data_IF_242632020822
#
_entry.id   IF_242632020822
#
_cell.length_a   1.000
_cell.length_b   1.000
_cell.length_c   1.000
_cell.angle_alpha   90.00
_cell.angle_beta   90.00
_cell.angle_gamma   90.00
#
_symmetry.space_group_name_H-M   'P 1'
#
loop_
_entity.id
_entity.type
_entity.pdbx_description
1 polymer ?
#
# COMPACT_ATOMS: atom_id res chain seq x y z
N UNK A 1 50.68 -22.19 40.96
CA UNK A 1 50.07 -21.63 39.57
C UNK A 1 48.89 -21.08 39.66
N UNK A 2 49.47 -19.88 39.19
CA UNK A 2 48.67 -18.98 39.52
C UNK A 2 47.35 -18.69 38.05
N UNK A 3 45.87 -18.39 38.28
CA UNK A 3 45.21 -17.88 37.47
C UNK A 3 44.34 -17.18 37.79
N UNK A 4 43.70 -16.21 38.73
CA UNK A 4 42.72 -15.69 39.22
C UNK A 4 42.11 -14.78 38.08
N UNK A 5 41.19 -15.28 37.28
CA UNK A 5 40.51 -14.74 36.49
C UNK A 5 39.56 -13.29 37.26
N UNK A 6 39.95 -11.98 37.36
CA UNK A 6 39.33 -11.06 37.78
C UNK A 6 38.78 -10.07 36.50
N UNK A 7 37.56 -9.86 36.66
CA UNK A 7 36.87 -8.58 35.90
C UNK A 7 36.04 -8.94 34.73
N UNK A 8 34.67 -9.51 34.97
CA UNK A 8 33.80 -8.57 33.86
C UNK A 8 33.05 -7.88 34.54
N UNK A 9 33.09 -6.34 35.00
CA UNK A 9 31.97 -5.50 34.94
C UNK A 9 31.04 -5.37 33.78
N UNK A 10 30.14 -5.30 34.33
CA UNK A 10 29.20 -4.96 33.63
C UNK A 10 29.20 -3.90 32.69
N UNK A 11 29.49 -3.83 31.05
CA UNK A 11 29.34 -2.57 30.41
C UNK A 11 27.89 -1.71 30.37
N UNK A 12 27.48 -1.03 30.78
CA UNK A 12 26.56 0.18 30.81
C UNK A 12 26.43 0.69 29.72
N UNK A 13 25.59 0.14 28.64
CA UNK A 13 25.53 0.07 26.93
C UNK A 13 24.64 1.12 27.34
N UNK A 14 25.30 2.89 26.78
CA UNK A 14 24.97 4.09 26.74
C UNK A 14 24.25 3.20 25.31
N UNK A 15 22.71 3.73 25.80
CA UNK A 15 22.06 3.16 24.79
C UNK A 15 21.86 5.14 24.52
N UNK A 16 22.56 5.58 23.22
CA UNK A 16 22.62 6.88 22.46
C UNK A 16 21.20 7.11 21.97
N UNK A 17 20.70 7.49 22.48
CA UNK A 17 19.07 8.74 22.09
C UNK A 17 19.52 9.07 21.24
N UNK A 18 18.98 8.33 19.96
CA UNK A 18 19.21 9.03 18.66
C UNK A 18 19.15 10.30 18.64
N UNK A 19 19.07 11.73 18.43
CA UNK A 19 18.48 12.83 18.50
C UNK A 19 17.60 12.66 17.15
N UNK A 20 16.44 13.28 17.56
CA UNK A 20 15.28 13.22 16.53
C UNK A 20 15.86 13.92 15.30
N UNK A 21 15.92 13.61 14.35
CA UNK A 21 16.31 13.69 13.21
C UNK A 21 14.89 14.98 12.82
N UNK A 22 15.09 16.44 11.99
CA UNK A 22 14.08 17.09 11.68
C UNK A 22 13.66 16.84 10.05
N UNK A 23 14.42 15.72 9.46
CA UNK A 23 14.01 15.38 8.37
C UNK A 23 13.02 13.98 8.36
N UNK A 24 11.54 14.01 8.02
CA UNK A 24 10.84 13.33 7.55
C UNK A 24 10.25 13.33 6.62
N UNK A 25 9.78 12.50 5.67
CA UNK A 25 8.81 12.54 4.86
C UNK A 25 7.23 11.48 4.37
N UNK A 26 6.33 11.56 3.95
CA UNK A 26 5.00 10.48 3.97
C UNK A 26 4.92 10.91 2.28
N UNK A 27 4.81 9.63 1.68
CA UNK A 27 4.14 9.47 0.54
C UNK A 27 3.09 8.88 0.59
N UNK A 28 2.41 8.81 -0.43
CA UNK A 28 0.83 8.30 -0.49
C UNK A 28 0.58 7.94 -2.48
N UNK A 29 -0.29 7.10 -2.56
CA UNK A 29 -0.79 6.81 -3.45
C UNK A 29 -2.71 6.26 -3.53
N UNK A 30 -2.95 6.84 -4.34
CA UNK A 30 -4.73 6.42 -4.10
C UNK A 30 -4.68 5.33 -5.42
N UNK A 31 -3.74 4.70 -6.09
CA UNK A 31 -3.96 3.96 -7.04
C UNK A 31 -3.17 4.48 -8.54
N UNK A 32 -3.30 3.01 -9.45
CA UNK A 32 -3.01 3.22 -11.00
C UNK A 32 -4.29 3.42 -11.23
N UNK A 33 -4.51 2.86 -12.77
CA UNK A 33 -5.46 2.93 -13.31
C UNK A 33 -6.23 4.44 -13.80
N UNK A 34 -5.62 5.32 -13.67
CA UNK A 34 -6.72 6.88 -13.78
C UNK A 34 -7.05 6.64 -15.06
N UNK A 35 -8.15 7.52 -15.52
CA UNK A 35 -8.97 7.59 -16.31
C UNK A 35 -8.66 8.67 -17.02
N UNK A 36 -9.07 8.48 -18.76
CA UNK A 36 -7.80 9.06 -19.32
C UNK A 36 -8.06 10.54 -19.37
N UNK A 37 -7.44 11.22 -19.52
CA UNK A 37 -7.86 13.17 -19.80
C UNK A 37 -8.96 13.40 -20.23
N UNK A 38 -9.47 13.32 -20.99
CA UNK A 38 -10.75 13.42 -21.51
C UNK A 38 -11.63 12.94 -20.77
N UNK A 39 -11.27 12.15 -19.87
CA UNK A 39 -12.33 11.82 -19.06
C UNK A 39 -12.78 11.92 -17.47
N UNK A 40 -11.44 13.44 -17.05
CA UNK A 40 -11.09 13.11 -15.90
C UNK A 40 -12.11 15.09 -16.00
N UNK A 41 -13.16 14.88 -15.79
CA UNK A 41 -13.47 16.61 -15.59
C UNK A 41 -12.81 17.44 -14.12
N UNK A 42 -12.69 18.65 -14.71
CA UNK A 42 -12.00 19.66 -13.30
C UNK A 42 -12.10 19.65 -11.72
N UNK A 43 -14.02 19.12 -11.61
CA UNK A 43 -14.36 18.74 -10.67
C UNK A 43 -14.03 17.73 -9.64
N UNK A 44 -14.01 16.67 -10.48
CA UNK A 44 -13.31 14.96 -10.43
C UNK A 44 -11.97 15.16 -10.28
N UNK A 45 -11.12 16.00 -11.02
CA UNK A 45 -9.71 16.12 -10.62
C UNK A 45 -9.07 16.85 -9.65
N UNK A 46 -9.68 18.05 -9.01
CA UNK A 46 -10.16 18.97 -7.78
C UNK A 46 -10.74 17.48 -6.70
N UNK A 47 -11.69 16.91 -6.64
CA UNK A 47 -11.71 16.02 -5.74
C UNK A 47 -10.75 14.93 -5.27
N UNK A 48 -10.19 14.68 -6.13
CA UNK A 48 -9.05 13.45 -6.36
C UNK A 48 -7.42 14.35 -5.62
N UNK A 49 -7.39 15.36 -5.95
CA UNK A 49 -6.14 16.36 -5.00
C UNK A 49 -6.96 16.86 -3.74
N UNK A 50 -8.07 16.88 -3.65
CA UNK A 50 -7.98 17.69 -2.45
C UNK A 50 -8.07 16.19 -1.33
N UNK A 51 -8.56 14.77 -1.79
CA UNK A 51 -8.43 13.51 -0.92
C UNK A 51 -6.94 13.10 -0.73
N UNK A 52 -6.49 13.39 -1.98
CA UNK A 52 -4.71 13.31 -1.60
C UNK A 52 -3.99 13.80 -1.04
N UNK A 53 -4.49 15.33 -0.87
CA UNK A 53 -3.84 16.39 0.00
C UNK A 53 -4.57 15.80 1.65
N UNK A 54 -5.66 15.55 1.67
CA UNK A 54 -5.88 15.40 3.06
C UNK A 54 -5.46 14.36 3.69
N UNK A 55 -5.42 13.28 2.87
CA UNK A 55 -4.20 11.74 3.41
C UNK A 55 -3.33 12.23 3.71
N UNK A 56 -2.15 12.88 2.68
CA UNK A 56 -1.23 13.10 3.27
C UNK A 56 -0.84 14.60 4.92
N UNK A 57 -2.28 15.44 4.97
CA UNK A 57 -2.30 16.19 6.03
C UNK A 57 -2.63 15.05 7.11
N UNK A 58 -3.68 14.00 7.37
CA UNK A 58 -3.19 13.17 8.35
C UNK A 58 -1.94 12.73 9.16
N UNK A 59 -1.16 11.88 7.78
CA UNK A 59 0.09 11.30 8.01
C UNK A 59 1.09 12.33 8.50
N UNK A 60 0.83 13.88 8.05
CA UNK A 60 1.96 14.61 8.21
C UNK A 60 1.92 15.16 9.80
N UNK A 61 0.91 15.40 9.96
CA UNK A 61 0.49 15.88 11.31
C UNK A 61 1.04 14.79 12.37
N UNK A 62 1.03 13.64 12.25
CA UNK A 62 1.84 12.19 13.23
C UNK A 62 2.95 12.87 13.36
N UNK A 63 3.40 13.05 11.62
CA UNK A 63 5.10 13.12 12.05
C UNK A 63 5.65 14.49 12.46
N UNK A 64 5.06 15.66 12.17
CA UNK A 64 4.92 16.86 12.10
C UNK A 64 5.09 16.94 13.75
N UNK A 65 4.24 16.43 14.77
CA UNK A 65 4.19 16.06 16.33
C UNK A 65 5.32 15.22 16.82
N UNK A 66 5.92 14.57 15.90
CA UNK A 66 6.70 13.54 16.28
C UNK A 66 6.05 11.87 16.49
N UNK A 67 5.11 11.51 16.21
CA UNK A 67 4.94 10.34 16.02
C UNK A 67 5.63 9.31 15.15
N UNK A 68 5.20 7.84 15.44
CA UNK A 68 6.41 6.86 14.43
C UNK A 68 5.54 7.13 12.93
N UNK A 69 6.34 6.24 11.76
CA UNK A 69 5.90 5.88 10.92
C UNK A 69 4.67 4.97 10.65
N UNK A 70 4.70 4.59 11.70
CA UNK A 70 3.79 3.30 11.37
C UNK A 70 1.78 4.35 11.70
N UNK A 71 2.11 4.88 12.93
CA UNK A 71 0.87 5.73 13.07
C UNK A 71 0.68 6.57 11.86
N UNK A 72 1.39 6.90 11.18
CA UNK A 72 1.52 7.78 10.14
C UNK A 72 0.76 7.77 8.92
N UNK A 73 1.60 6.32 8.82
CA UNK A 73 0.85 5.65 7.30
C UNK A 73 -0.28 4.86 7.24
N UNK A 74 -0.73 4.42 8.71
CA UNK A 74 -2.29 4.11 9.16
C UNK A 74 -3.05 5.28 8.90
N UNK A 75 -2.92 6.62 9.09
CA UNK A 75 -3.93 7.46 9.45
C UNK A 75 -4.13 8.02 7.72
N UNK A 76 -3.08 8.34 7.15
CA UNK A 76 -3.54 8.13 5.57
C UNK A 76 -4.07 7.27 4.73
N UNK A 77 -3.75 6.02 5.22
CA UNK A 77 -4.49 5.30 4.48
C UNK A 77 -6.07 5.21 4.97
N UNK A 78 -6.17 5.60 6.12
CA UNK A 78 -7.88 5.45 6.39
C UNK A 78 -8.37 6.67 6.05
N UNK A 79 -8.00 8.25 5.35
CA UNK A 79 -8.30 9.06 4.74
C UNK A 79 -8.62 8.32 3.57
N UNK A 80 -7.77 7.26 3.20
CA UNK A 80 -8.05 6.76 1.70
C UNK A 80 -9.13 5.81 1.51
N UNK A 81 -8.92 4.93 2.63
CA UNK A 81 -10.43 4.23 2.76
C UNK A 81 -11.79 5.01 2.90
N UNK A 82 -11.70 5.98 3.51
CA UNK A 82 -13.12 6.60 3.95
C UNK A 82 -13.91 7.13 2.84
N UNK A 83 -12.46 6.87 1.56
CA UNK A 83 -13.18 8.23 0.65
C UNK A 83 -13.98 7.17 -0.67
N UNK A 84 -14.59 7.98 -0.87
CA UNK A 84 -15.63 6.78 -2.08
C UNK A 84 -14.82 6.78 -3.76
N UNK A 85 -13.78 7.65 -3.79
CA UNK A 85 -13.32 8.40 -4.64
C UNK A 85 -12.05 6.84 -5.15
N UNK A 86 -11.54 6.31 -4.14
CA UNK A 86 -10.34 5.39 -3.93
C UNK A 86 -11.24 3.84 -3.68
N UNK A 87 -10.33 2.57 -4.36
CA UNK A 87 -10.74 1.30 -4.44
C UNK A 87 -9.94 0.81 -3.23
N UNK A 88 -10.26 1.10 -2.11
CA UNK A 88 -9.87 1.20 -0.87
C UNK A 88 -11.20 0.37 0.10
N UNK A 89 -11.41 0.24 1.41
CA UNK A 89 -12.52 0.67 2.73
C UNK A 89 -14.09 0.82 1.81
N UNK A 90 -14.11 2.37 1.83
CA UNK A 90 -15.44 2.97 1.12
C UNK A 90 -15.43 3.47 -0.44
N UNK A 91 -16.00 2.66 -1.23
CA UNK A 91 -15.75 2.57 -2.80
C UNK A 91 -14.90 1.41 -3.50
N UNK A 92 -14.91 0.44 -2.56
CA UNK A 92 -14.35 -0.61 -3.18
C UNK A 92 -15.05 -1.72 -4.28
N UNK A 93 -14.11 -2.01 -5.03
CA UNK A 93 -14.96 -2.92 -5.93
C UNK A 93 -15.68 -3.88 -5.63
N UNK A 94 -16.77 -4.10 -6.67
CA UNK A 94 -17.41 -5.49 -5.81
C UNK A 94 -16.62 -6.92 -6.61
N UNK A 95 -16.93 -8.18 -5.61
CA UNK A 95 -15.99 -9.23 -6.28
C UNK A 95 -18.06 -9.47 -7.42
N UNK A 96 -17.55 -10.50 -8.54
CA UNK A 96 -18.76 -11.18 -8.97
C UNK A 96 -19.50 -11.34 -8.85
N UNK A 97 -20.12 -11.76 -7.27
CA UNK A 97 -21.78 -12.35 -7.12
C UNK A 97 -21.88 -10.86 -6.08
N UNK A 98 -21.30 -9.40 -6.12
CA UNK A 98 -21.76 -7.85 -5.97
C UNK A 98 -21.61 -8.36 -4.42
N UNK A 99 -20.29 -8.75 -3.91
CA UNK A 99 -19.66 -8.51 -2.36
C UNK A 99 -18.50 -7.91 -2.25
N UNK A 100 -17.73 -6.91 -1.18
CA UNK A 100 -17.21 -6.46 -1.22
C UNK A 100 -16.22 -7.49 0.20
N UNK A 101 -15.08 -7.72 -0.83
CA UNK A 101 -14.02 -8.23 0.17
C UNK A 101 -12.58 -7.68 -0.19
N UNK A 102 -12.45 -7.23 1.13
CA UNK A 102 -11.16 -6.16 1.75
C UNK A 102 -9.75 -7.06 2.06
N UNK A 103 -8.83 -6.31 1.45
CA UNK A 103 -7.36 -6.87 1.74
C UNK A 103 -6.33 -5.50 2.32
N UNK A 104 -5.69 -5.54 3.11
CA UNK A 104 -4.70 -4.64 3.50
C UNK A 104 -3.42 -5.33 4.37
N UNK A 105 -2.35 -4.59 4.50
CA UNK A 105 -1.02 -4.83 5.16
C UNK A 105 -0.39 -3.69 5.80
N UNK A 106 0.17 -3.82 6.47
CA UNK A 106 1.00 -2.78 7.26
C UNK A 106 2.51 -3.28 7.86
N UNK A 107 3.28 -2.50 7.70
CA UNK A 107 4.98 -3.27 8.51
C UNK A 107 5.63 -2.22 8.76
N UNK A 108 6.05 -2.32 10.01
CA UNK A 108 7.54 -1.33 10.70
C UNK A 108 8.90 -1.55 9.99
N UNK A 109 9.48 -0.88 9.47
CA UNK A 109 11.15 -1.32 8.84
C UNK A 109 11.75 -1.70 10.15
N UNK A 110 11.60 -0.97 11.39
CA UNK A 110 12.64 -1.76 12.60
C UNK A 110 12.77 -2.38 12.89
N UNK A 111 11.44 -3.07 13.06
CA UNK A 111 11.10 -5.04 13.77
C UNK A 111 11.22 -5.85 12.56
N UNK A 112 10.71 -5.44 11.85
CA UNK A 112 9.95 -6.57 10.73
C UNK A 112 8.79 -6.93 11.11
N UNK A 113 8.39 -6.15 12.20
CA UNK A 113 6.85 -6.78 12.61
C UNK A 113 6.26 -6.42 11.80
N UNK A 114 5.24 -7.07 10.98
CA UNK A 114 3.81 -6.59 10.09
C UNK A 114 2.32 -7.59 10.25
N UNK A 115 1.28 -6.80 9.89
CA UNK A 115 0.17 -7.86 9.82
C UNK A 115 -0.78 -6.91 8.48
N UNK A 116 -1.38 -8.01 8.92
CA UNK A 116 -2.43 -8.28 6.89
C UNK A 116 -3.62 -8.62 7.14
N UNK A 117 -4.44 -8.49 6.70
CA UNK A 117 -5.54 -8.81 6.28
C UNK A 117 -5.88 -9.14 4.94
N UNK A 118 -6.77 -10.33 4.66
CA UNK A 118 -7.08 -10.85 3.08
C UNK A 118 -8.77 -11.18 3.35
N UNK A 119 -9.68 -10.64 2.28
CA UNK A 119 -10.89 -10.71 1.72
C UNK A 119 -11.52 -10.53 3.64
N UNK A 120 -11.49 -9.66 4.01
CA UNK A 120 -12.75 -9.75 5.77
C UNK A 120 -13.72 -8.74 4.70
N UNK A 121 -14.72 -8.63 5.27
CA UNK A 121 -15.92 -7.81 4.85
C UNK A 121 -16.52 -7.01 6.18
N UNK A 122 -17.03 -6.39 5.98
CA UNK A 122 -17.98 -5.62 7.06
C UNK A 122 -16.40 -4.71 7.97
N UNK A 123 -15.17 -5.05 7.98
CA UNK A 123 -14.76 -4.54 8.44
C UNK A 123 -14.22 -2.48 8.20
N UNK A 124 -14.58 -1.33 8.74
CA UNK A 124 -14.90 -0.36 7.97
C UNK A 124 -13.25 0.21 7.60
N UNK A 125 -12.41 0.09 8.28
CA UNK A 125 -11.00 0.15 7.72
C UNK A 125 -9.90 -1.06 8.25
N UNK A 126 -9.77 -1.62 6.86
CA UNK A 126 -9.17 -3.02 6.68
C UNK A 126 -7.78 -2.80 7.72
N UNK A 127 -6.92 -1.12 6.67
CA UNK A 127 -5.81 -0.73 7.58
C UNK A 127 -5.40 -1.23 9.10
N UNK A 128 -6.11 -0.75 10.24
CA UNK A 128 -6.52 -0.49 11.20
C UNK A 128 -6.73 -2.00 11.99
N UNK A 129 -7.33 -3.12 10.98
CA UNK A 129 -7.41 -4.47 11.21
C UNK A 129 -5.93 -5.01 11.01
N UNK A 130 -5.24 -4.83 9.91
CA UNK A 130 -3.98 -5.28 9.51
C UNK A 130 -2.62 -4.71 10.60
N UNK A 131 -2.95 -3.43 11.01
CA UNK A 131 -2.26 -2.82 12.73
C UNK A 131 -2.48 -3.76 13.93
N UNK A 132 -3.91 -4.23 14.25
CA UNK A 132 -4.06 -5.15 15.20
C UNK A 132 -4.04 -6.16 15.30
N UNK A 133 -3.61 -6.96 14.05
CA UNK A 133 -3.07 -8.37 14.10
C UNK A 133 -1.80 -8.33 14.32
N UNK A 134 -0.71 -7.14 13.91
CA UNK A 134 0.53 -7.01 14.12
C UNK A 134 0.65 -6.53 15.57
N UNK A 135 -0.16 -5.83 15.89
CA UNK A 135 0.34 -5.44 17.34
C UNK A 135 -0.38 -6.51 18.31
N UNK A 136 -1.24 -6.87 18.27
CA UNK A 136 -2.17 -7.26 19.61
C UNK A 136 -2.09 -8.97 19.39
N UNK A 137 -1.32 -9.68 17.86
CA UNK A 137 -1.42 -11.00 18.14
C UNK A 137 -0.31 -11.77 17.35
N UNK A 138 0.24 -12.81 18.02
CA UNK A 138 1.21 -13.75 16.97
C UNK A 138 1.57 -13.82 15.65
N UNK A 139 0.54 -13.33 15.09
CA UNK A 139 0.38 -13.75 14.32
C UNK A 139 0.89 -12.56 12.99
N UNK A 140 0.94 -12.82 11.72
CA UNK A 140 1.32 -12.29 10.41
C UNK A 140 -0.24 -11.50 9.48
N UNK A 141 -0.82 -12.81 9.17
CA UNK A 141 -1.89 -12.23 8.68
C UNK A 141 -2.84 -13.48 8.87
N UNK A 142 -4.44 -12.75 8.77
CA UNK A 142 -5.65 -13.63 8.78
C UNK A 142 -6.27 -13.23 7.51
N UNK A 143 -7.54 -14.31 7.49
CA UNK A 143 -8.10 -13.88 6.28
C UNK A 143 -9.96 -14.21 6.52
N UNK A 144 -10.60 -13.58 5.59
CA UNK A 144 -12.21 -14.11 5.57
C UNK A 144 -12.93 -13.92 7.04
N UNK A 145 -13.47 -14.97 7.31
CA UNK A 145 -14.58 -14.60 8.69
C UNK A 145 -13.08 -14.42 9.97
N UNK A 146 -12.49 -15.84 10.31
CA UNK A 146 -11.69 -15.53 11.32
C UNK A 146 -11.13 -14.02 11.67
N UNK A 147 -10.86 -13.62 10.29
CA UNK A 147 -10.41 -12.12 10.46
C UNK A 147 -11.32 -10.93 10.76
N UNK A 148 -12.81 -10.96 10.32
CA UNK A 148 -13.80 -10.37 10.96
C UNK A 148 -14.38 -10.59 12.31
N UNK A 149 -14.23 -11.94 12.70
CA UNK A 149 -14.47 -11.98 14.27
C UNK A 149 -13.78 -11.47 15.15
N UNK A 150 -12.05 -12.06 14.54
CA UNK A 150 -11.28 -10.90 15.39
C UNK A 150 -11.33 -9.65 15.71
N UNK A 151 -11.78 -8.78 14.56
CA UNK A 151 -11.84 -7.36 14.13
C UNK A 151 -13.01 -6.89 14.91
N UNK A 152 -14.16 -8.22 15.27
CA UNK A 152 -15.33 -7.85 15.99
C UNK A 152 -14.30 -7.62 17.48
N UNK A 153 -14.13 -8.49 18.41
CA UNK A 153 -13.51 -9.15 19.50
C UNK A 153 -12.25 -7.98 19.80
N UNK A 154 -11.52 -7.55 18.70
CA UNK A 154 -10.77 -6.35 19.29
C UNK A 154 -11.37 -4.82 18.97
N UNK A 155 -12.90 -4.73 18.78
CA UNK A 155 -13.77 -3.67 18.90
C UNK A 155 -13.91 -2.50 17.82
N UNK A 156 -13.23 -3.01 17.01
CA UNK A 156 -13.02 -2.33 15.84
C UNK A 156 -14.81 -2.00 15.14
N UNK A 157 -14.83 -0.73 14.42
CA UNK A 157 -16.04 -0.58 13.85
C UNK A 157 -16.48 -1.00 12.82
N UNK A 158 -17.45 -2.22 13.24
CA UNK A 158 -18.23 -2.69 12.10
C UNK A 158 -19.10 -1.92 11.26
N UNK A 159 -19.07 -2.11 9.82
CA UNK A 159 -20.30 -1.30 9.43
C UNK A 159 -20.78 -2.49 8.15
N UNK A 160 -22.26 -2.13 8.14
CA UNK A 160 -23.34 -2.39 7.05
C UNK A 160 -22.78 -2.74 5.76
N UNK A 161 -22.71 -3.72 4.64
CA UNK A 161 -22.08 -3.72 3.51
C UNK A 161 -22.60 -2.76 2.73
N UNK A 162 -23.58 -1.72 2.66
CA UNK A 162 -24.40 -0.56 1.80
C UNK A 162 -22.68 0.35 2.21
N UNK A 163 -21.99 0.60 3.21
CA UNK A 163 -21.27 1.40 3.59
C UNK A 163 -20.23 1.79 2.23
N UNK A 164 -19.99 0.60 2.00
CA UNK A 164 -18.78 0.10 1.19
C UNK A 164 -19.16 0.56 -0.46
N UNK A 165 -20.32 0.56 -0.67
CA UNK A 165 -21.54 0.73 -1.77
C UNK A 165 -21.15 2.08 -2.54
N UNK A 166 -20.79 2.12 -3.94
CA UNK A 166 -20.52 3.29 -5.06
C UNK A 166 -21.45 3.04 -6.14
N UNK A 167 -22.58 4.12 -6.47
CA UNK A 167 -23.20 3.67 -8.18
C UNK A 167 -22.41 3.33 -8.77
N UNK A 168 -21.17 4.43 -9.17
CA UNK A 168 -20.37 4.38 -9.72
C UNK A 168 -19.66 2.66 -10.07
N UNK A 169 -19.06 2.07 -8.83
CA UNK A 169 -18.56 0.85 -8.71
C UNK A 169 -19.83 -0.43 -9.20
N UNK A 170 -21.02 -0.51 -9.04
CA UNK A 170 -22.00 -1.14 -9.14
C UNK A 170 -21.79 -0.69 -10.45
N UNK A 171 -21.93 0.15 -11.17
CA UNK A 171 -22.10 0.11 -12.83
C UNK A 171 -21.25 -0.35 -13.40
N UNK A 172 -19.77 -0.34 -13.09
CA UNK A 172 -18.26 -0.83 -13.32
C UNK A 172 -18.85 -2.43 -13.31
N UNK A 173 -19.07 -3.03 -12.38
CA UNK A 173 -19.68 -4.51 -12.37
C UNK A 173 -20.41 -4.69 -12.86
N UNK A 174 -21.76 -4.22 -13.34
CA UNK A 174 -22.82 -4.50 -14.34
C UNK A 174 -22.21 -4.45 -15.62
N UNK A 175 -21.68 -3.77 -16.16
CA UNK A 175 -20.91 -3.58 -17.66
C UNK A 175 -19.98 -4.60 -17.69
N UNK A 176 -19.25 -5.15 -16.45
CA UNK A 176 -18.23 -5.99 -16.95
C UNK A 176 -18.85 -7.57 -16.71
N UNK A 177 -19.87 -7.78 -16.15
CA UNK A 177 -20.67 -9.05 -16.06
C UNK A 177 -21.17 -9.10 -17.47
N UNK A 178 -22.02 -7.98 -18.05
CA UNK A 178 -22.82 -8.13 -19.58
C UNK A 178 -21.48 -8.20 -21.02
N UNK A 179 -20.53 -7.56 -20.26
CA UNK A 179 -19.69 -8.18 -21.35
C UNK A 179 -19.01 -9.69 -21.15
N UNK A 180 -19.60 -10.63 -20.85
CA UNK A 180 -19.54 -12.03 -20.37
C UNK A 180 -17.97 -12.00 -20.27
N UNK A 181 -16.76 -10.86 -19.78
CA UNK A 181 -15.64 -11.35 -19.81
C UNK A 181 -15.42 -12.53 -18.69
N UNK A 182 -14.67 -13.38 -18.88
CA UNK A 182 -14.31 -14.95 -17.92
C UNK A 182 -12.95 -14.42 -17.72
N UNK A 183 -13.32 -14.72 -16.24
CA UNK A 183 -11.78 -14.52 -15.78
C UNK A 183 -10.51 -15.50 -16.31
N UNK A 184 -9.82 -14.61 -17.13
CA UNK A 184 -8.95 -14.37 -18.57
C UNK A 184 -8.67 -16.15 -18.19
N UNK A 185 -8.32 -16.99 -19.64
CA UNK A 185 -7.84 -17.52 -20.26
C UNK A 185 -6.36 -17.09 -19.41
N UNK A 186 -6.06 -17.68 -19.14
CA UNK A 186 -4.64 -18.32 -18.76
C UNK A 186 -3.88 -17.68 -19.84
N UNK A 187 -3.37 -16.40 -19.76
CA UNK A 187 -2.65 -16.00 -21.08
C UNK A 187 -1.56 -16.60 -22.00
N UNK A 188 -2.88 -17.76 -22.96
CA UNK A 188 -1.20 -17.87 -23.52
C UNK A 188 -0.64 -17.42 -24.04
N UNK A 189 0.21 -16.75 -24.36
CA UNK A 189 1.43 -15.76 -24.56
C UNK A 189 0.80 -14.51 -24.98
N UNK A 190 0.82 -13.81 -24.67
CA UNK A 190 0.63 -12.22 -24.37
C UNK A 190 0.42 -11.95 -26.56
N UNK A 191 -1.14 -11.84 -26.46
CA UNK A 191 -1.31 -11.25 -27.67
C UNK A 191 -0.81 -10.03 -28.28
N UNK A 192 0.14 -10.62 -29.29
CA UNK A 192 0.60 -9.06 -30.10
C UNK A 192 -0.31 -7.83 -30.31
N UNK A 193 -0.84 -7.65 -29.70
CA UNK A 193 -1.86 -6.62 -30.19
C UNK A 193 -1.58 -5.27 -29.04
N UNK A 194 -0.22 -5.72 -28.09
CA UNK A 194 0.56 -4.27 -27.70
C UNK A 194 -0.31 -3.25 -26.85
N UNK A 195 -1.88 -3.95 -26.44
CA UNK A 195 -3.04 -3.40 -25.12
C UNK A 195 -2.34 -4.37 -24.01
N UNK A 196 -2.26 -3.17 -23.06
CA UNK A 196 -2.11 -4.29 -21.13
C UNK A 196 -3.96 -4.58 -21.38
N UNK A 197 -4.11 -5.48 -20.97
CA UNK A 197 -5.84 -5.93 -21.35
C UNK A 197 -6.25 -6.13 -20.41
N UNK A 198 -6.39 -4.35 -19.63
CA UNK A 198 -6.68 -3.91 -17.53
C UNK A 198 -6.96 -2.95 -17.82
N UNK A 199 -6.40 -1.30 -18.92
CA UNK A 199 -5.81 -0.15 -18.30
C UNK A 199 -7.53 0.60 -17.51
N UNK A 200 -7.36 0.23 -16.36
CA UNK A 200 -8.20 1.35 -15.75
C UNK A 200 -9.24 0.49 -14.25
N UNK A 201 -8.71 -0.52 -14.03
CA UNK A 201 -9.67 -1.27 -13.31
C UNK A 201 -9.01 -1.90 -12.39
N UNK A 202 -7.96 -0.88 -11.93
CA UNK A 202 -7.24 -1.70 -10.42
C UNK A 202 -6.91 -0.29 -9.52
N UNK A 203 -7.49 -0.08 -8.45
CA UNK A 203 -7.21 0.81 -7.68
C UNK A 203 -6.89 -0.02 -6.10
N UNK A 204 -5.20 0.31 -5.97
CA UNK A 204 -5.20 0.16 -4.53
C UNK A 204 -4.36 1.29 -3.47
N UNK A 205 -5.11 1.49 -2.45
CA UNK A 205 -4.17 2.51 -1.83
C UNK A 205 -2.87 2.54 -1.00
N UNK A 206 -2.04 3.07 -0.58
CA UNK A 206 -1.21 2.80 -0.20
C UNK A 206 0.13 4.45 0.65
N UNK A 207 0.66 4.40 1.57
CA UNK A 207 1.42 4.83 1.99
C UNK A 207 2.53 4.45 2.43
N UNK A 208 3.22 5.04 2.53
CA UNK A 208 4.94 5.19 3.07
C UNK A 208 5.69 5.84 3.80
N UNK A 209 6.32 5.85 4.59
CA UNK A 209 7.05 7.33 5.26
C UNK A 209 8.42 7.14 5.79
N UNK A 210 9.27 7.70 6.23
CA UNK A 210 10.15 8.02 6.97
C UNK A 210 10.04 8.99 7.86
N UNK A 211 9.93 8.35 9.28
CA UNK A 211 9.59 8.99 10.82
C UNK A 211 11.15 9.86 10.96
N UNK A 212 11.00 10.81 12.43
CA UNK A 212 11.97 11.50 12.53
C UNK A 212 12.78 10.84 13.61
N UNK A 213 12.84 9.53 13.94
CA UNK A 213 13.42 8.42 14.21
C UNK A 213 14.53 7.85 13.40
N UNK A 214 13.86 8.21 11.77
CA UNK A 214 14.72 7.25 10.96
C UNK A 214 13.97 6.23 10.88
N UNK A 215 12.68 5.23 10.95
CA UNK A 215 11.99 3.89 10.86
C UNK A 215 11.19 4.79 9.51
N UNK A 216 11.62 3.21 8.96
CA UNK A 216 10.60 3.04 7.72
C UNK A 216 9.29 2.61 7.74
N UNK A 217 8.19 2.84 7.06
CA UNK A 217 6.71 2.40 7.33
C UNK A 217 6.16 2.02 6.16
N UNK A 218 5.18 1.30 5.91
CA UNK A 218 4.58 1.01 4.66
C UNK A 218 3.43 0.39 5.54
N UNK A 219 2.27 0.79 4.32
CA UNK A 219 0.57 0.63 4.43
C UNK A 219 0.28 0.41 2.87
N UNK A 220 -0.54 -0.70 3.02
CA UNK A 220 -1.69 -0.67 1.72
C UNK A 220 -2.87 -1.62 1.83
N UNK A 221 -3.70 -0.69 1.05
CA UNK A 221 -5.33 -1.65 1.33
C UNK A 221 -5.62 -1.39 0.02
N UNK A 222 -7.23 -2.34 -0.40
CA UNK A 222 -7.23 -2.58 -1.37
C UNK A 222 -9.16 -3.23 -1.27
N UNK A 223 -9.92 -2.96 -2.52
CA UNK A 223 -11.15 -3.97 -2.58
C UNK A 223 -10.71 -4.61 -3.43
N UNK A 224 -9.44 -4.75 -4.20
CA UNK A 224 -8.99 -5.77 -4.93
C UNK A 224 -9.88 -5.67 -6.78
N UNK A 225 -9.80 -6.35 -7.36
CA UNK A 225 -10.17 -5.93 -8.98
C UNK A 225 -12.16 -6.21 -8.53
N UNK A 226 -12.64 -5.40 -10.03
CA UNK A 226 -13.77 -5.56 -10.22
C UNK A 226 -13.87 -6.49 -10.50
N UNK A 227 -15.45 -7.31 -9.74
CA UNK A 227 -15.48 -8.69 -10.06
C UNK A 227 -14.61 -9.82 -9.83
N UNK A 228 -13.98 -9.75 -8.72
CA UNK A 228 -13.12 -10.40 -8.62
C UNK A 228 -14.00 -11.83 -8.36
N UNK A 229 -12.92 -13.18 -8.89
CA UNK A 229 -13.59 -14.16 -7.92
C UNK A 229 -13.76 -14.21 -6.27
N UNK A 230 -14.74 -14.78 -5.90
CA UNK A 230 -14.77 -14.27 -4.12
C UNK A 230 -13.44 -14.79 -4.02
N UNK A 231 -13.33 -14.52 -3.29
CA UNK A 231 -12.11 -15.10 -2.31
C UNK A 231 -10.11 -14.92 -2.74
N UNK A 232 -10.66 -14.46 -3.94
CA UNK A 232 -9.28 -14.00 -4.68
C UNK A 232 -8.42 -12.92 -3.81
N UNK A 233 -7.19 -12.80 -3.47
CA UNK A 233 -5.99 -12.11 -2.58
C UNK A 233 -5.65 -11.42 -3.55
N UNK A 234 -5.35 -10.53 -3.35
CA UNK A 234 -4.20 -9.57 -4.30
C UNK A 234 -2.91 -9.20 -3.92
N UNK A 235 -2.27 -8.73 -3.85
CA UNK A 235 -0.52 -8.51 -3.64
C UNK A 235 -0.96 -7.32 -2.28
N UNK A 236 -1.66 -6.68 -2.61
CA UNK A 236 -2.38 -5.43 -1.19
C UNK A 236 -1.70 -6.04 0.31
N UNK A 237 -2.21 -7.54 0.77
CA UNK A 237 -1.73 -7.87 2.25
C UNK A 237 -0.71 -9.05 1.84
N UNK A 238 -0.13 -9.35 1.08
CA UNK A 238 0.97 -10.06 0.65
C UNK A 238 2.60 -9.32 1.09
N UNK A 239 3.29 -9.53 2.21
CA UNK A 239 4.42 -8.82 2.54
C UNK A 239 5.57 -9.03 1.77
N UNK A 240 5.87 -8.28 0.94
CA UNK A 240 6.84 -8.00 0.37
C UNK A 240 6.79 -8.08 -1.13
N UNK A 241 5.14 -8.44 -1.61
CA UNK A 241 4.75 -7.73 -2.80
C UNK A 241 4.48 -6.91 -3.16
N UNK A 242 2.96 -6.40 -2.37
CA UNK A 242 2.06 -4.96 -2.23
C UNK A 242 3.19 -4.04 -1.74
N UNK A 243 3.65 -4.27 -0.16
CA UNK A 243 3.53 -3.74 1.14
C UNK A 243 5.05 -4.12 1.62
N UNK A 244 6.10 -3.20 1.60
CA UNK A 244 7.60 -3.99 2.36
C UNK A 244 8.04 -2.59 3.07
N UNK A 245 8.74 -3.18 4.42
CA UNK A 245 9.35 -1.97 5.12
C UNK A 245 10.40 -2.46 5.26
N UNK A 246 11.86 -1.69 5.20
CA UNK A 246 12.91 -2.27 6.11
C UNK A 246 14.17 -0.85 6.15
N UNK A 247 14.20 -0.68 7.68
CA UNK A 247 15.44 0.59 7.83
C UNK A 247 16.27 0.66 7.39
N UNK A 248 16.87 -0.81 6.55
CA UNK A 248 18.47 -0.33 6.39
C UNK A 248 18.17 -0.11 4.31
N UNK A 249 16.64 -0.37 3.93
CA UNK A 249 16.95 0.29 2.84
C UNK A 249 15.84 0.87 2.70
N UNK A 250 14.30 0.43 2.05
CA UNK A 250 13.36 1.25 1.84
C UNK A 250 11.95 0.97 2.24
N UNK A 251 11.21 1.70 2.24
CA UNK A 251 9.36 1.03 2.32
C UNK A 251 8.91 1.70 1.28
N UNK A 252 8.07 0.47 0.43
CA UNK A 252 7.08 0.93 -0.80
C UNK A 252 6.00 -0.01 -0.16
N UNK A 253 5.30 0.75 -1.11
CA UNK A 253 3.85 0.28 -1.07
C UNK A 253 3.72 0.15 -2.85
N UNK A 254 2.88 -0.89 -3.90
CA UNK A 254 2.60 -0.59 -5.13
C UNK A 254 0.79 -1.08 -5.10
N UNK A 255 0.84 -0.66 -6.54
CA UNK A 255 -0.83 -0.81 -7.15
C UNK A 255 -0.65 -1.61 -8.50
N UNK A 256 -1.64 -2.22 -8.88
CA UNK A 256 -1.95 -3.02 -10.09
C UNK A 256 -2.52 -4.28 -10.37
N UNK A 257 -1.49 -5.13 -11.20
CA UNK A 257 -1.76 -6.22 -11.55
C UNK A 257 -1.74 -7.13 -10.32
N UNK A 258 -2.18 -7.38 -9.57
CA UNK A 258 -1.78 -8.06 -8.28
C UNK A 258 -1.14 -9.31 -8.60
N UNK A 259 -1.41 -10.13 -9.54
CA UNK A 259 -1.58 -11.30 -9.54
C UNK A 259 0.26 -11.54 -10.40
N UNK A 260 0.73 -10.51 -11.25
CA UNK A 260 2.18 -10.07 -11.41
C UNK A 260 2.92 -9.63 -10.60
N UNK A 261 2.47 -8.85 -9.70
CA UNK A 261 3.35 -8.26 -8.67
C UNK A 261 3.67 -9.21 -7.33
N UNK A 262 2.89 -10.15 -6.88
CA UNK A 262 2.67 -11.70 -6.00
C UNK A 262 4.08 -12.25 -6.99
N UNK A 263 3.92 -12.58 -8.38
CA UNK A 263 4.76 -14.01 -8.95
C UNK A 263 6.54 -12.91 -8.80
N UNK A 264 6.31 -11.68 -8.81
CA UNK A 264 7.58 -11.22 -8.69
C UNK A 264 8.07 -10.45 -7.38
N UNK A 265 7.34 -11.01 -6.45
CA UNK A 265 7.69 -10.28 -5.22
C UNK A 265 7.72 -9.04 -4.87
N UNK A 266 7.49 -7.90 -5.66
CA UNK A 266 8.06 -6.74 -6.16
C UNK A 266 8.71 -5.88 -4.93
N UNK A 267 7.91 -5.48 -4.02
CA UNK A 267 8.27 -4.94 -2.84
C UNK A 267 9.39 -5.24 -2.04
N UNK A 268 9.75 -6.59 -2.17
CA UNK A 268 11.19 -7.12 -1.19
C UNK A 268 12.14 -7.16 -2.60
N UNK A 269 11.78 -7.84 -3.70
CA UNK A 269 12.60 -7.22 -4.22
C UNK A 269 13.87 -6.15 -4.51
N UNK A 270 12.56 -4.77 -4.93
CA UNK A 270 13.38 -3.60 -4.60
C UNK A 270 14.56 -3.47 -3.16
N UNK A 271 13.61 -3.71 -2.16
CA UNK A 271 14.87 -4.04 -0.71
C UNK A 271 16.05 -4.88 -1.06
N UNK A 272 15.84 -5.98 -1.59
CA UNK A 272 17.34 -6.95 -1.99
C UNK A 272 18.24 -6.28 -2.91
N UNK A 273 17.66 -6.04 -4.41
CA UNK A 273 18.59 -5.02 -5.26
C UNK A 273 18.95 -3.27 -4.00
N UNK A 274 18.89 -3.38 -3.62
CA UNK A 274 19.55 -1.76 -2.56
C UNK A 274 20.35 -2.43 -2.24
N UNK A 275 20.12 -4.13 -1.05
CA UNK A 275 20.87 -4.34 -0.03
C UNK A 275 21.92 -5.54 -0.72
N UNK A 276 21.97 -6.16 -1.29
CA UNK A 276 22.88 -7.04 -2.25
C UNK A 276 23.50 -6.31 -3.54
N UNK A 277 23.31 -5.27 -4.70
CA UNK A 277 23.48 -4.96 -5.68
C UNK A 277 23.72 -3.43 -5.31
N UNK A 278 23.61 -2.46 -4.38
CA UNK A 278 24.02 -1.54 -3.83
C UNK A 278 23.17 -0.17 -4.89
N UNK A 279 22.01 -0.93 -5.23
CA UNK A 279 20.79 -0.05 -6.31
C UNK A 279 20.51 1.00 -5.65
N UNK A 280 20.51 2.44 -6.14
CA UNK A 280 19.71 3.37 -5.54
C UNK A 280 18.25 3.39 -5.86
N UNK A 281 17.79 3.75 -4.93
CA UNK A 281 16.13 3.24 -4.80
C UNK A 281 15.07 3.24 -5.86
N UNK A 282 15.77 4.32 -6.90
CA UNK A 282 14.71 4.49 -8.19
C UNK A 282 14.85 3.49 -9.12
N UNK A 283 16.61 2.89 -9.25
CA UNK A 283 17.17 1.73 -9.71
C UNK A 283 16.34 0.49 -9.70
N UNK A 284 16.34 0.05 -8.18
CA UNK A 284 15.43 -0.66 -7.89
C UNK A 284 14.18 -0.76 -8.04
N UNK A 285 13.48 0.59 -7.80
CA UNK A 285 12.05 0.35 -8.30
C UNK A 285 12.03 -0.09 -9.59
N UNK A 286 12.57 0.71 -10.66
CA UNK A 286 12.72 0.47 -12.21
C UNK A 286 12.61 -0.64 -12.67
N UNK A 287 13.79 -1.69 -12.03
CA UNK A 287 14.06 -2.92 -12.20
C UNK A 287 13.18 -4.13 -11.72
N UNK A 288 12.65 -3.92 -10.63
CA UNK A 288 11.21 -4.54 -10.09
C UNK A 288 9.97 -4.44 -11.20
N UNK A 289 9.94 -3.02 -10.94
CA UNK A 289 8.85 -3.26 -12.31
C UNK A 289 9.12 -3.52 -13.53
N UNK A 290 9.87 -3.34 -14.19
CA UNK A 290 10.19 -4.05 -15.46
C UNK A 290 9.85 -5.33 -15.47
N UNK A 291 10.17 -6.39 -14.59
CA UNK A 291 10.19 -7.65 -14.24
C UNK A 291 8.67 -7.72 -14.28
N UNK A 292 7.70 -6.73 -13.47
CA UNK A 292 6.14 -6.69 -13.60
C UNK A 292 5.62 -6.76 -15.15
N UNK A 293 6.37 -5.72 -15.50
CA UNK A 293 5.96 -5.42 -17.69
C UNK A 293 6.53 -6.64 -18.19
N UNK A 294 7.24 -7.45 -17.81
CA UNK A 294 8.09 -8.28 -18.89
C UNK A 294 7.18 -9.56 -19.00
N UNK A 295 6.57 -9.57 -17.64
CA UNK A 295 5.29 -10.80 -17.26
C UNK A 295 4.11 -10.49 -18.26
N UNK A 296 3.63 -8.85 -18.55
CA UNK A 296 3.08 -8.98 -19.21
C UNK A 296 1.67 -7.88 -18.27
N UNK A 297 1.99 -7.66 -17.00
CA UNK A 297 1.80 -6.86 -16.05
C UNK A 297 2.22 -5.15 -16.16
N UNK A 298 1.18 -4.65 -15.14
CA UNK A 298 1.04 -3.11 -15.22
C UNK A 298 1.28 -2.74 -13.63
N UNK A 299 2.01 -1.66 -13.19
CA UNK A 299 2.12 -1.87 -11.89
C UNK A 299 2.47 -0.05 -11.89
N UNK A 300 2.63 0.88 -10.85
CA UNK A 300 2.60 1.79 -10.21
C UNK A 300 3.23 1.23 -8.55
N UNK A 301 4.07 2.55 -8.07
CA UNK A 301 4.88 2.27 -6.98
C UNK A 301 5.16 3.67 -6.54
N UNK A 302 4.94 3.74 -5.10
CA UNK A 302 5.64 4.46 -4.23
C UNK A 302 6.37 4.06 -2.95
N UNK A 303 8.07 4.86 -3.04
CA UNK A 303 8.67 4.34 -1.97
C UNK A 303 9.52 5.43 -1.47
N UNK A 304 10.17 5.06 -0.20
CA UNK A 304 11.19 6.16 0.41
C UNK A 304 12.32 5.39 0.93
N UNK A 305 13.33 5.86 0.49
CA UNK A 305 14.50 5.38 0.98
C UNK A 305 15.04 5.88 2.70
N UNK A 306 16.21 4.97 2.80
CA UNK A 306 16.48 5.31 4.43
C UNK A 306 17.07 6.81 4.56
N UNK A 307 17.27 7.37 3.13
CA UNK A 307 17.79 8.70 3.17
C UNK A 307 16.80 9.76 2.96
N UNK A 308 15.54 9.20 3.01
CA UNK A 308 14.29 10.12 2.67
C UNK A 308 14.43 10.19 0.81
N UNK A 309 14.92 9.58 0.23
CA UNK A 309 14.93 9.41 -1.27
C UNK A 309 13.26 9.28 -1.60
N UNK A 310 12.33 10.07 -1.82
CA UNK A 310 11.26 9.91 -2.39
C UNK A 310 11.55 9.34 -4.32
N UNK A 311 10.52 7.89 -4.14
CA UNK A 311 10.13 7.40 -5.72
C UNK A 311 9.05 7.22 -6.00
N UNK A 312 8.54 7.65 -7.29
CA UNK A 312 7.23 7.67 -7.83
C UNK A 312 6.74 7.30 -8.98
N UNK A 313 7.33 5.79 -9.07
CA UNK A 313 6.96 5.56 -10.52
C UNK A 313 5.58 4.68 -10.99
N UNK A 314 4.90 4.07 -12.45
CA UNK A 314 3.77 4.02 -13.13
C UNK A 314 4.13 3.56 -14.32
N UNK A 315 4.18 2.72 -15.06
CA UNK A 315 4.02 1.83 -16.28
C UNK A 315 2.53 2.68 -16.63
N UNK A 316 1.60 2.63 -16.24
CA UNK A 316 -0.12 3.24 -16.84
C UNK A 316 0.01 4.93 -17.19
N UNK A 317 -1.14 5.33 -17.81
CA UNK A 317 -1.29 6.65 -18.19
C UNK A 317 -1.39 7.61 -16.94
N UNK A 318 -1.35 6.82 -15.44
CA UNK A 318 -1.42 8.17 -14.12
C UNK A 318 -1.75 7.26 -13.29
N UNK A 319 -1.08 7.85 -12.11
CA UNK A 319 -0.96 7.22 -10.57
C UNK A 319 -1.59 8.52 -9.74
N UNK A 320 -2.81 8.13 -8.77
CA UNK A 320 -3.36 9.23 -7.92
C UNK A 320 -1.96 9.07 -7.01
N UNK A 321 -1.09 10.40 -6.63
CA UNK A 321 0.01 10.29 -5.80
C UNK A 321 0.69 11.48 -5.07
N UNK A 322 1.61 11.54 -4.33
CA UNK A 322 2.18 12.68 -3.74
C UNK A 322 2.81 12.04 -2.64
N UNK A 323 3.48 13.80 -1.86
CA UNK A 323 4.35 13.51 -1.00
C UNK A 323 4.29 14.35 0.08
N UNK A 324 4.67 14.53 1.32
CA UNK A 324 4.83 16.18 2.06
C UNK A 324 5.95 15.82 2.74
N UNK A 325 7.25 16.70 3.09
CA UNK A 325 8.34 16.51 3.56
C UNK A 325 7.74 17.67 5.26
N UNK A 326 8.70 17.76 6.20
CA UNK A 326 9.10 18.55 6.94
C UNK A 326 9.02 20.03 6.58
N UNK A 327 8.76 20.41 5.42
CA UNK A 327 8.65 21.69 5.00
C UNK A 327 7.14 22.04 4.49
N UNK A 328 6.48 21.19 4.55
CA UNK A 328 4.93 21.44 4.65
C UNK A 328 4.30 21.54 3.60
N UNK A 329 5.58 21.47 2.20
CA UNK A 329 4.96 21.55 0.84
C UNK A 329 4.54 20.04 0.28
N UNK A 330 2.95 20.22 0.62
CA UNK A 330 2.18 19.09 -0.28
C UNK A 330 2.05 18.97 -1.49
N UNK A 331 2.63 17.89 -2.09
CA UNK A 331 3.16 18.00 -4.00
C UNK A 331 1.91 16.78 -4.22
N UNK A 332 0.89 16.86 -4.82
CA UNK A 332 0.04 16.16 -5.26
C UNK A 332 0.37 16.50 -6.90
N UNK A 333 0.02 14.55 -7.01
CA UNK A 333 -0.03 14.15 -9.09
C UNK A 333 -0.81 13.37 -9.31
N UNK A 334 -1.45 13.60 -10.73
CA UNK A 334 -2.32 12.17 -11.23
C UNK A 334 -1.51 11.84 -12.37
N UNK A 335 -1.95 12.60 -13.49
CA UNK A 335 -0.46 12.42 -14.84
C UNK A 335 0.78 12.60 -14.95
N UNK A 336 1.23 12.39 -16.12
CA UNK A 336 2.92 12.71 -16.18
C UNK A 336 3.82 14.31 -15.63
N UNK A 337 2.81 15.22 -16.33
CA UNK A 337 2.96 16.85 -16.13
C UNK A 337 2.72 16.72 -14.34
#
# INVERSE_FOLDING_TARGET
MVLACSGLTYADENRKQKSLSNDFVIVIHGGGGVRKRDQMTAELEAAHRAALKASLQAGYDILAAGGDGISAVEAAVIVLEDSPLFNAGKGSSFNRDGVHQLDAAIMDGRTSDAGAVGVVQNVKNPITLARKIMEDTPHVMMAGEGARDYARSAGLEMVAPHYFWTERKWDSLQRRLQQGTKYGRKPRQASLSGRPADVGQWGTVGAVALDRHGNLAAATSTGGREGKLPGRIGDSPIIGAGTYAHNGTLAASSTGLGEYVIRTVSTKLMSDLMAFKAYSADDAVRESMQRVIDLGGGVGVIAVDKEGKVVMRYSGRGMYRGFVRQDGKFVTKIYKD
#
